data_IF_875192843209
#
_entry.id   IF_875192843209
#
_cell.length_a   1.000
_cell.length_b   1.000
_cell.length_c   1.000
_cell.angle_alpha   90.00
_cell.angle_beta   90.00
_cell.angle_gamma   90.00
#
_symmetry.space_group_name_H-M   'P 1'
#
loop_
_entity.id
_entity.type
_entity.pdbx_description
1 polymer ?
#
# COMPACT_ATOMS: atom_id res chain seq x y z
N UNK A 1 -23.45 -68.31 26.48
CA UNK A 1 -23.26 -67.56 25.17
C UNK A 1 -24.16 -66.31 25.18
N UNK A 2 -25.58 -66.12 25.39
CA UNK A 2 -26.06 -65.34 25.28
C UNK A 2 -25.70 -63.86 25.62
N UNK A 3 -24.56 -63.62 26.56
CA UNK A 3 -23.95 -62.42 27.60
C UNK A 3 -23.40 -61.92 26.50
N UNK A 4 -22.16 -62.66 25.57
CA UNK A 4 -21.27 -62.17 25.03
C UNK A 4 -22.12 -61.38 23.65
N UNK A 5 -23.12 -62.25 22.49
CA UNK A 5 -23.58 -61.63 22.25
C UNK A 5 -24.57 -60.39 21.82
N UNK A 6 -25.18 -60.06 23.73
CA UNK A 6 -25.55 -58.79 23.87
C UNK A 6 -24.82 -57.98 23.72
N UNK A 7 -23.63 -57.89 23.95
CA UNK A 7 -22.10 -57.08 24.62
C UNK A 7 -21.91 -56.57 23.01
N UNK A 8 -21.70 -57.20 21.99
CA UNK A 8 -21.44 -57.37 20.51
C UNK A 8 -22.27 -56.15 20.26
N UNK A 9 -23.72 -56.60 20.23
CA UNK A 9 -24.62 -55.53 19.55
C UNK A 9 -25.13 -54.37 20.23
N UNK A 10 -24.38 -54.54 21.31
CA UNK A 10 -24.44 -53.25 22.23
C UNK A 10 -23.53 -51.85 21.50
N UNK A 11 -22.20 -52.85 21.49
CA UNK A 11 -20.85 -51.66 20.96
C UNK A 11 -21.12 -51.94 19.44
N UNK A 12 -21.84 -52.56 18.55
CA UNK A 12 -22.28 -51.78 17.01
C UNK A 12 -22.98 -50.81 17.12
N UNK A 13 -24.29 -51.09 17.95
CA UNK A 13 -25.16 -49.99 17.92
C UNK A 13 -24.62 -48.41 18.75
N UNK A 14 -24.04 -48.22 19.25
CA UNK A 14 -22.51 -47.35 19.98
C UNK A 14 -21.78 -46.48 18.75
N UNK A 15 -21.50 -47.21 17.76
CA UNK A 15 -20.37 -47.16 16.67
C UNK A 15 -21.54 -46.81 15.97
N UNK A 16 -22.60 -47.36 15.24
CA UNK A 16 -23.84 -46.52 14.43
C UNK A 16 -24.33 -45.25 14.91
N UNK A 17 -25.01 -45.02 16.11
CA UNK A 17 -25.08 -43.71 17.15
C UNK A 17 -23.52 -42.93 16.86
N UNK A 18 -22.58 -43.15 16.98
CA UNK A 18 -21.17 -42.31 17.15
C UNK A 18 -21.63 -41.44 15.29
N UNK A 19 -21.24 -42.53 14.31
CA UNK A 19 -21.34 -42.35 12.83
C UNK A 19 -22.10 -41.33 12.77
N UNK A 20 -23.67 -41.49 13.13
CA UNK A 20 -24.65 -40.61 13.01
C UNK A 20 -24.69 -39.24 13.20
N UNK A 21 -23.98 -39.28 14.51
CA UNK A 21 -24.00 -37.82 15.66
C UNK A 21 -23.40 -37.01 14.48
N UNK A 22 -21.77 -37.73 14.15
CA UNK A 22 -20.91 -36.92 13.46
C UNK A 22 -21.16 -36.65 11.79
N UNK A 23 -21.94 -37.30 11.05
CA UNK A 23 -22.94 -36.79 9.67
C UNK A 23 -23.54 -35.49 10.08
N UNK A 24 -24.53 -36.05 10.90
CA UNK A 24 -25.48 -34.20 11.24
C UNK A 24 -24.25 -33.34 11.70
N UNK A 25 -23.57 -33.44 12.85
CA UNK A 25 -22.81 -32.31 12.83
C UNK A 25 -21.90 -31.80 11.62
N UNK A 26 -21.54 -32.19 10.37
CA UNK A 26 -20.66 -32.25 9.27
C UNK A 26 -21.23 -31.53 8.62
N UNK A 27 -22.77 -32.02 8.24
CA UNK A 27 -23.84 -30.95 7.67
C UNK A 27 -23.99 -29.56 7.85
N UNK A 28 -24.33 -29.14 9.74
CA UNK A 28 -25.29 -28.74 10.54
C UNK A 28 -23.73 -27.37 10.01
N UNK A 29 -22.30 -27.70 10.46
CA UNK A 29 -20.94 -26.83 9.60
C UNK A 29 -21.18 -26.50 8.53
N UNK A 30 -21.57 -27.60 7.79
CA UNK A 30 -21.50 -27.26 6.27
C UNK A 30 -22.52 -25.63 5.92
N UNK A 31 -23.97 -26.42 6.63
CA UNK A 31 -24.71 -25.11 6.58
C UNK A 31 -24.28 -23.86 6.84
N UNK A 32 -24.05 -23.76 8.16
CA UNK A 32 -23.27 -22.82 8.72
C UNK A 32 -22.50 -21.73 7.52
N UNK A 33 -21.42 -22.71 7.08
CA UNK A 33 -20.39 -22.47 6.29
C UNK A 33 -20.98 -21.79 5.00
N UNK A 34 -21.92 -22.14 4.50
CA UNK A 34 -22.55 -21.63 3.19
C UNK A 34 -23.54 -20.45 3.78
N UNK A 35 -24.36 -20.12 4.83
CA UNK A 35 -24.87 -19.10 5.35
C UNK A 35 -24.09 -18.33 5.32
N UNK A 36 -22.55 -18.20 6.25
CA UNK A 36 -21.64 -16.99 6.35
C UNK A 36 -21.00 -16.94 4.69
N UNK A 37 -20.84 -17.50 3.87
CA UNK A 37 -20.42 -17.74 2.51
C UNK A 37 -21.27 -16.29 1.54
N UNK A 38 -23.00 -16.91 2.20
CA UNK A 38 -23.90 -16.03 1.15
C UNK A 38 -23.98 -14.28 1.96
N UNK A 39 -23.73 -14.77 3.38
CA UNK A 39 -23.23 -13.13 3.63
C UNK A 39 -22.41 -12.22 3.17
N UNK A 40 -20.95 -12.88 3.41
CA UNK A 40 -20.12 -12.43 2.74
C UNK A 40 -20.09 -11.76 1.12
N UNK A 41 -20.96 -12.78 0.25
CA UNK A 41 -21.51 -12.59 -1.10
C UNK A 41 -22.06 -11.08 -0.88
N UNK A 42 -23.43 -10.91 -0.49
CA UNK A 42 -24.09 -9.98 0.05
C UNK A 42 -22.98 -8.53 0.57
N UNK A 43 -22.12 -8.86 1.30
CA UNK A 43 -21.54 -7.65 1.38
C UNK A 43 -20.70 -7.07 0.51
N UNK A 44 -19.96 -7.90 -0.10
CA UNK A 44 -19.17 -7.77 -1.38
C UNK A 44 -19.71 -7.01 -2.35
N UNK A 45 -21.02 -7.38 -2.78
CA UNK A 45 -22.24 -6.72 -3.63
C UNK A 45 -22.23 -5.26 -2.83
N UNK A 46 -22.59 -5.36 -2.07
CA UNK A 46 -22.91 -3.58 -1.27
C UNK A 46 -21.34 -3.09 -1.46
N UNK A 47 -20.66 -3.38 -1.36
CA UNK A 47 -19.53 -2.43 -1.57
C UNK A 47 -19.32 -2.38 -2.68
N UNK A 48 -19.15 -2.83 -3.98
CA UNK A 48 -19.06 -3.29 -4.82
C UNK A 48 -19.91 -1.89 -5.94
N UNK A 49 -21.16 -2.22 -5.32
CA UNK A 49 -22.17 -0.74 -5.60
C UNK A 49 -22.08 -0.01 -5.28
N UNK A 50 -20.92 0.46 -4.08
CA UNK A 50 -21.07 1.84 -3.39
C UNK A 50 -19.81 2.23 -4.03
N UNK A 51 -18.79 1.06 -4.78
CA UNK A 51 -17.51 1.78 -5.06
C UNK A 51 -17.97 1.88 -6.63
N UNK A 52 -19.00 1.58 -7.56
CA UNK A 52 -19.38 1.93 -8.76
C UNK A 52 -19.97 2.95 -8.72
N UNK A 53 -20.85 4.02 -7.84
CA UNK A 53 -21.34 4.49 -7.45
C UNK A 53 -20.51 5.80 -7.03
N UNK A 54 -19.69 5.16 -6.48
CA UNK A 54 -18.54 6.68 -5.77
C UNK A 54 -18.00 6.45 -7.51
N UNK A 55 -17.07 5.75 -8.46
CA UNK A 55 -16.40 6.07 -9.80
C UNK A 55 -17.63 6.94 -10.29
N UNK A 56 -18.92 6.78 -10.52
CA UNK A 56 -19.76 7.45 -11.02
C UNK A 56 -19.90 9.01 -10.70
N UNK A 57 -20.02 9.33 -8.94
CA UNK A 57 -19.76 10.87 -8.70
C UNK A 57 -18.37 11.29 -9.03
N UNK A 58 -17.59 10.34 -9.06
CA UNK A 58 -15.84 11.00 -9.45
C UNK A 58 -15.91 11.47 -11.00
N UNK A 59 -16.14 10.66 -11.77
CA UNK A 59 -16.24 10.89 -13.23
C UNK A 59 -17.25 12.22 -13.53
N UNK A 60 -18.56 11.99 -12.82
CA UNK A 60 -19.41 13.53 -12.90
C UNK A 60 -18.82 14.55 -12.92
N UNK A 61 -17.78 14.94 -11.59
CA UNK A 61 -17.17 15.50 -11.06
C UNK A 61 -15.61 15.87 -11.85
N UNK A 62 -15.27 15.26 -12.31
CA UNK A 62 -14.28 15.67 -13.69
C UNK A 62 -15.16 16.63 -14.47
N UNK A 63 -16.57 15.56 -15.16
CA UNK A 63 -16.74 16.48 -16.37
C UNK A 63 -17.30 17.50 -16.21
N UNK A 64 -17.89 17.73 -14.51
CA UNK A 64 -18.06 19.34 -13.95
C UNK A 64 -16.95 20.26 -14.50
N UNK A 65 -16.16 19.97 -13.43
CA UNK A 65 -14.51 20.64 -13.61
C UNK A 65 -13.83 20.87 -15.24
N UNK A 66 -14.34 19.98 -15.90
CA UNK A 66 -13.81 20.22 -17.47
C UNK A 66 -14.79 21.57 -18.14
N UNK A 67 -16.17 20.98 -17.61
CA UNK A 67 -16.68 22.41 -17.99
C UNK A 67 -16.34 23.66 -18.03
N UNK A 68 -16.40 23.65 -16.18
CA UNK A 68 -15.56 24.63 -15.72
C UNK A 68 -14.35 25.85 -16.02
N UNK A 69 -13.39 24.77 -16.78
CA UNK A 69 -12.36 25.08 -16.97
C UNK A 69 -12.06 25.63 -18.57
N UNK A 70 -13.38 24.87 -19.34
CA UNK A 70 -14.00 25.25 -20.88
C UNK A 70 -14.58 26.79 -21.04
N UNK A 71 -15.34 26.80 -19.71
CA UNK A 71 -16.12 28.37 -19.46
C UNK A 71 -14.76 29.44 -19.04
N UNK A 72 -14.08 29.40 -18.20
CA UNK A 72 -13.18 30.38 -18.24
C UNK A 72 -11.94 30.58 -18.98
N UNK A 73 -11.77 29.82 -19.53
CA UNK A 73 -10.77 29.90 -21.21
C UNK A 73 -11.92 30.74 -21.75
N UNK A 74 -12.91 30.31 -22.13
CA UNK A 74 -13.84 31.36 -23.02
C UNK A 74 -13.93 32.74 -22.69
N UNK A 75 -14.35 32.87 -21.44
CA UNK A 75 -14.13 34.34 -20.70
C UNK A 75 -12.93 34.87 -20.64
N UNK A 76 -11.60 34.18 -20.70
CA UNK A 76 -10.50 34.94 -21.29
C UNK A 76 -10.37 35.49 -22.74
N UNK A 77 -10.78 34.63 -23.60
CA UNK A 77 -10.38 34.86 -24.93
C UNK A 77 -11.25 36.23 -25.15
N UNK A 78 -12.67 36.52 -24.61
CA UNK A 78 -13.43 38.06 -24.38
C UNK A 78 -12.58 38.93 -23.74
N UNK A 79 -11.39 38.69 -23.28
CA UNK A 79 -11.18 40.58 -22.78
C UNK A 79 -10.28 40.62 -23.32
N UNK A 80 -8.76 39.46 -24.40
CA UNK A 80 -8.11 40.25 -24.77
C UNK A 80 -8.07 40.55 -25.92
N UNK A 81 -9.91 40.78 -26.62
CA UNK A 81 -10.24 41.51 -28.01
C UNK A 81 -10.81 43.26 -27.70
N UNK A 82 -10.23 43.64 -26.96
CA UNK A 82 -10.72 45.19 -26.71
C UNK A 82 -9.49 46.13 -25.71
N UNK A 83 -8.21 46.18 -26.19
CA UNK A 83 -7.23 47.29 -25.96
C UNK A 83 -6.24 47.14 -26.86
N UNK A 84 -6.34 48.64 -27.47
CA UNK A 84 -5.48 49.08 -28.53
C UNK A 84 -4.63 49.32 -27.62
N UNK A 85 -3.03 50.01 -28.12
CA UNK A 85 -1.86 49.94 -27.69
C UNK A 85 -1.52 51.77 -27.78
N UNK A 86 -1.04 52.16 -26.10
CA UNK A 86 -1.11 53.61 -26.10
C UNK A 86 -0.41 53.60 -24.92
N UNK A 87 1.54 53.48 -24.71
CA UNK A 87 2.09 53.90 -23.90
C UNK A 87 1.85 53.52 -22.61
N UNK A 88 3.54 52.90 -22.08
CA UNK A 88 3.82 53.35 -21.07
C UNK A 88 4.84 51.73 -20.40
N UNK A 89 5.99 51.82 -20.54
CA UNK A 89 6.61 51.18 -20.03
C UNK A 89 7.07 51.27 -18.23
N UNK A 90 6.41 51.04 -17.62
CA UNK A 90 5.96 50.59 -16.26
C UNK A 90 5.81 48.93 -15.80
N UNK A 91 7.05 48.25 -14.97
CA UNK A 91 6.68 46.73 -14.72
C UNK A 91 5.40 46.66 -13.87
N UNK A 92 4.50 45.50 -15.05
CA UNK A 92 3.37 44.82 -14.40
C UNK A 92 4.03 43.48 -14.78
N UNK A 93 4.59 42.93 -13.88
CA UNK A 93 4.56 41.81 -13.58
C UNK A 93 3.41 40.93 -13.31
N UNK A 94 2.99 40.18 -14.14
CA UNK A 94 1.66 39.43 -13.62
C UNK A 94 1.69 39.06 -12.16
N UNK A 95 1.34 39.15 -10.93
CA UNK A 95 0.82 38.52 -10.16
C UNK A 95 0.75 36.92 -10.28
N UNK A 96 2.26 36.86 -9.86
CA UNK A 96 2.56 35.01 -9.47
C UNK A 96 0.85 33.96 -9.51
N UNK A 97 0.11 33.90 -10.73
CA UNK A 97 -0.89 32.59 -10.46
C UNK A 97 -1.03 32.00 -8.75
N UNK A 98 -2.19 31.92 -8.27
CA UNK A 98 -2.17 31.73 -6.86
C UNK A 98 -2.50 30.22 -7.54
N UNK A 99 -1.50 29.61 -6.60
CA UNK A 99 -0.84 27.82 -6.55
C UNK A 99 -2.03 27.39 -6.29
N UNK A 100 -2.88 26.74 -6.74
CA UNK A 100 -3.91 25.66 -7.00
C UNK A 100 -3.53 24.44 -5.77
N UNK A 101 -4.08 24.40 -4.90
CA UNK A 101 -4.04 24.00 -3.48
C UNK A 101 -4.07 22.37 -3.73
N UNK A 102 -3.25 21.34 -3.34
CA UNK A 102 -3.26 20.15 -3.84
C UNK A 102 -4.69 19.19 -3.08
N UNK A 103 -5.25 18.28 -3.41
CA UNK A 103 -6.51 17.49 -2.41
C UNK A 103 -6.33 17.45 -1.19
N UNK A 104 -5.16 16.58 -1.34
CA UNK A 104 -4.62 16.73 0.14
C UNK A 104 -5.23 18.04 0.65
N UNK A 105 -4.25 18.96 0.63
CA UNK A 105 -4.02 20.41 1.59
C UNK A 105 -5.80 20.70 1.28
N UNK A 106 -6.52 20.70 0.28
CA UNK A 106 -7.92 20.86 0.68
C UNK A 106 -9.17 20.06 1.77
N UNK A 107 -8.50 18.89 1.64
CA UNK A 107 -8.82 17.97 3.00
C UNK A 107 -8.33 18.89 4.49
N UNK A 108 -7.22 19.02 4.59
CA UNK A 108 -6.46 19.47 5.91
C UNK A 108 -6.98 20.45 6.31
N UNK A 109 -7.40 21.35 5.23
CA UNK A 109 -7.61 22.92 5.46
C UNK A 109 -9.03 23.10 5.98
N UNK A 110 -9.55 21.59 6.32
CA UNK A 110 -11.02 21.64 6.05
C UNK A 110 -11.05 20.83 7.23
N UNK A 111 -11.66 20.75 8.72
CA UNK A 111 -11.75 20.31 9.63
C UNK A 111 -13.01 18.47 9.48
N UNK A 112 -13.67 19.57 9.15
CA UNK A 112 -15.02 18.31 8.83
C UNK A 112 -14.55 17.30 8.08
N UNK A 113 -13.79 17.69 6.63
CA UNK A 113 -13.18 16.60 6.04
C UNK A 113 -12.01 16.05 6.41
N UNK A 114 -11.75 16.53 7.11
CA UNK A 114 -10.47 15.57 7.82
C UNK A 114 -10.58 14.87 9.13
N UNK A 115 -11.63 14.82 9.32
CA UNK A 115 -12.32 13.85 10.66
C UNK A 115 -13.27 12.80 9.24
N UNK A 116 -14.16 13.27 8.81
CA UNK A 116 -14.03 12.09 8.07
C UNK A 116 -13.42 11.49 7.00
N UNK A 117 -12.35 11.94 6.70
CA UNK A 117 -10.93 11.41 5.93
C UNK A 117 -10.42 10.59 6.88
N UNK A 118 -9.98 10.83 8.03
CA UNK A 118 -9.36 10.36 8.94
C UNK A 118 -10.38 8.96 9.75
N UNK A 119 -11.50 9.22 9.56
CA UNK A 119 -12.67 7.66 10.29
C UNK A 119 -12.83 6.61 9.04
N UNK A 120 -12.47 6.98 7.47
CA UNK A 120 -12.93 6.63 6.39
C UNK A 120 -11.17 5.78 6.76
N UNK A 121 -10.46 6.21 6.64
CA UNK A 121 -9.06 5.88 6.51
C UNK A 121 -8.78 4.97 7.69
N UNK A 122 -9.19 5.12 8.94
CA UNK A 122 -9.43 4.24 9.95
C UNK A 122 -9.81 2.84 9.43
N UNK A 123 -11.09 2.91 9.18
CA UNK A 123 -12.41 1.80 8.64
C UNK A 123 -11.39 1.14 7.42
N UNK A 124 -10.72 1.69 7.10
CA UNK A 124 -9.93 1.16 5.53
C UNK A 124 -8.59 0.31 6.28
N UNK A 125 -7.82 0.47 7.47
CA UNK A 125 -6.87 -0.29 8.30
C UNK A 125 -7.24 -1.63 8.30
N UNK A 126 -8.61 -2.36 8.66
CA UNK A 126 -8.61 -3.39 8.92
C UNK A 126 -8.25 -4.38 8.66
N UNK A 127 -9.34 -3.52 6.82
CA UNK A 127 -8.77 -4.29 5.28
C UNK A 127 -7.43 -4.37 4.76
N UNK A 128 -6.60 -3.41 5.28
CA UNK A 128 -5.42 -3.64 4.34
C UNK A 128 -4.29 -3.63 5.39
N UNK A 129 -4.49 -4.12 6.76
CA UNK A 129 -3.29 -4.24 7.88
C UNK A 129 -3.90 -5.81 8.85
N UNK A 130 -5.07 -5.80 8.32
CA UNK A 130 -5.87 -7.01 9.05
C UNK A 130 -5.03 -8.38 9.18
N UNK A 131 -4.30 -8.50 7.76
CA UNK A 131 -3.32 -9.74 7.74
C UNK A 131 -1.70 -9.23 8.68
N UNK A 132 -1.65 -7.97 8.97
CA UNK A 132 -0.60 -7.92 9.73
C UNK A 132 -0.54 -7.99 10.88
N UNK A 133 -2.18 -7.73 11.44
CA UNK A 133 -2.05 -7.82 12.60
C UNK A 133 -2.47 -9.14 13.19
N UNK A 134 -2.68 -10.21 12.61
CA UNK A 134 -3.56 -11.47 13.10
C UNK A 134 -1.58 -12.50 12.74
N UNK A 135 -0.85 -11.56 11.96
CA UNK A 135 0.57 -12.19 11.81
C UNK A 135 1.58 -11.60 13.04
N UNK A 136 1.09 -10.75 13.42
CA UNK A 136 2.05 -10.10 14.72
C UNK A 136 1.50 -10.37 15.88
N UNK A 137 0.47 -11.44 15.98
CA UNK A 137 -0.61 -11.89 17.34
C UNK A 137 -0.90 -10.84 18.23
N UNK A 138 -1.57 -9.63 17.82
CA UNK A 138 -1.60 -8.13 18.26
C UNK A 138 -3.36 -8.79 18.68
N UNK A 139 -3.38 -8.64 19.94
CA UNK A 139 -4.68 -8.35 20.40
C UNK A 139 -5.62 -7.03 20.24
N UNK A 140 -6.97 -6.87 20.38
CA UNK A 140 -7.91 -5.70 19.78
C UNK A 140 -7.27 -4.74 20.59
N UNK A 141 -7.35 -4.76 21.34
CA UNK A 141 -6.56 -3.03 21.65
C UNK A 141 -5.60 -2.52 21.70
N UNK A 142 -4.44 -3.64 21.18
CA UNK A 142 -3.26 -3.04 20.34
C UNK A 142 -3.70 -2.80 18.85
N UNK A 143 -4.31 -3.06 18.41
CA UNK A 143 -4.98 -3.39 17.16
C UNK A 143 -5.48 -1.85 16.87
N UNK A 144 -6.41 -1.58 18.16
CA UNK A 144 -7.40 -0.42 17.79
C UNK A 144 -5.35 0.97 18.09
N UNK A 145 -4.86 0.59 19.06
CA UNK A 145 -3.44 1.29 19.01
C UNK A 145 -2.81 1.79 18.04
N UNK A 146 -2.55 0.78 17.08
CA UNK A 146 -1.94 0.61 15.70
C UNK A 146 -2.61 1.24 15.09
N UNK A 147 -4.15 1.46 14.95
CA UNK A 147 -4.91 2.36 14.33
C UNK A 147 -5.22 3.88 14.21
N UNK A 148 -4.97 3.87 15.52
CA UNK A 148 -4.61 5.24 16.09
C UNK A 148 -3.53 6.04 15.68
N UNK A 149 -2.34 5.04 15.85
CA UNK A 149 -1.03 5.82 15.06
C UNK A 149 -0.85 5.60 13.66
N UNK A 150 -1.79 5.13 12.88
CA UNK A 150 -1.89 5.50 11.80
C UNK A 150 -2.70 6.81 10.78
N UNK A 151 -4.01 6.57 11.89
CA UNK A 151 -4.52 8.22 11.68
C UNK A 151 -3.44 8.95 12.08
N UNK A 152 -2.51 8.70 13.10
CA UNK A 152 -2.27 10.16 13.43
C UNK A 152 -0.75 10.38 12.77
N UNK A 153 -0.12 9.21 11.89
CA UNK A 153 0.73 9.44 11.14
C UNK A 153 0.50 10.29 10.04
N UNK A 154 -0.70 9.77 8.67
CA UNK A 154 -1.40 9.89 8.07
C UNK A 154 -1.91 11.61 8.10
N UNK A 155 -2.02 11.77 9.31
CA UNK A 155 -2.99 13.54 9.45
C UNK A 155 -1.86 14.25 9.49
N UNK A 156 -0.90 13.59 10.61
CA UNK A 156 0.71 14.68 10.41
C UNK A 156 0.92 14.96 8.94
N UNK A 157 1.30 14.07 8.26
CA UNK A 157 1.73 13.97 7.13
C UNK A 157 1.04 14.81 6.18
N UNK A 158 -0.45 14.84 6.10
CA UNK A 158 -0.81 15.82 5.50
C UNK A 158 -0.85 17.23 5.68
N UNK A 159 -1.04 17.23 7.78
CA UNK A 159 -1.44 18.88 8.17
C UNK A 159 0.50 19.62 7.46
N UNK A 160 1.40 18.43 7.15
CA UNK A 160 3.10 18.90 7.15
C UNK A 160 2.82 19.54 5.82
N UNK A 161 2.27 18.75 5.11
CA UNK A 161 2.17 18.93 3.62
C UNK A 161 1.39 20.59 2.68
N UNK A 162 0.06 20.11 3.87
CA UNK A 162 -0.59 21.50 3.63
C UNK A 162 0.11 23.10 4.02
N UNK A 163 1.19 22.69 5.08
CA UNK A 163 1.63 23.92 6.16
C UNK A 163 2.64 24.41 5.51
N UNK A 164 3.38 23.12 4.38
CA UNK A 164 4.35 23.57 3.37
C UNK A 164 3.67 24.28 1.78
N UNK A 165 2.70 23.62 1.75
CA UNK A 165 2.00 24.72 0.71
C UNK A 165 1.69 26.12 0.80
N UNK A 166 1.12 26.46 1.82
CA UNK A 166 0.61 27.67 2.77
C UNK A 166 1.85 28.56 2.80
N UNK A 167 2.96 28.11 3.38
CA UNK A 167 4.25 28.72 3.12
C UNK A 167 4.89 29.03 1.81
N UNK A 168 4.22 27.80 0.97
CA UNK A 168 4.89 28.33 -0.79
C UNK A 168 6.53 27.24 -0.84
N UNK A 169 6.82 26.45 0.48
CA UNK A 169 8.08 25.82 0.40
C UNK A 169 8.60 25.23 -0.51
N UNK A 170 9.65 24.68 -1.34
CA UNK A 170 9.88 23.51 -2.04
C UNK A 170 9.75 22.33 -1.15
N UNK A 171 9.43 21.27 -1.45
CA UNK A 171 9.24 19.98 -0.79
C UNK A 171 10.82 19.45 -1.26
N UNK A 172 10.96 20.08 -1.78
CA UNK A 172 12.52 19.02 -2.02
C UNK A 172 13.82 19.83 -1.45
N UNK A 173 13.14 21.19 -0.71
CA UNK A 173 14.07 22.13 0.04
C UNK A 173 14.20 21.59 1.34
N UNK A 174 15.60 21.67 1.66
CA UNK A 174 15.52 21.64 3.58
C UNK A 174 14.80 22.03 4.58
N UNK A 175 14.23 23.39 4.69
CA UNK A 175 13.46 23.58 5.19
C UNK A 175 12.42 22.58 5.31
N UNK A 176 11.30 22.00 4.36
CA UNK A 176 10.73 21.08 4.37
C UNK A 176 11.43 19.79 4.82
N UNK A 177 12.28 19.08 4.44
CA UNK A 177 12.74 17.48 4.96
C UNK A 177 13.27 18.31 6.63
N UNK A 178 13.16 19.19 7.25
CA UNK A 178 14.02 19.07 8.44
C UNK A 178 12.37 18.98 9.21
N UNK A 179 10.91 19.89 8.29
CA UNK A 179 9.95 19.66 9.13
C UNK A 179 9.65 17.80 9.19
N UNK A 180 9.80 17.50 8.42
CA UNK A 180 9.35 16.08 7.53
C UNK A 180 9.82 14.97 8.66
N UNK A 181 11.24 15.28 8.49
CA UNK A 181 12.27 14.66 9.50
C UNK A 181 11.33 15.06 10.93
N UNK A 182 10.87 15.61 11.71
CA UNK A 182 10.30 16.41 13.21
C UNK A 182 9.02 15.22 12.96
N UNK A 183 8.15 14.98 11.92
CA UNK A 183 7.14 14.45 12.11
C UNK A 183 7.28 12.65 12.22
N UNK A 184 8.68 12.40 11.15
CA UNK A 184 8.79 11.16 11.26
C UNK A 184 9.26 10.55 12.71
N UNK A 185 10.60 11.58 13.15
CA UNK A 185 10.75 11.05 14.50
C UNK A 185 10.14 11.00 15.68
N UNK A 186 8.64 11.69 15.56
CA UNK A 186 7.86 11.56 16.56
C UNK A 186 6.47 10.59 16.53
N UNK A 187 6.63 10.10 14.69
CA UNK A 187 5.99 8.73 14.65
C UNK A 187 6.53 7.94 14.86
N UNK A 188 8.02 7.81 15.26
CA UNK A 188 8.81 6.65 15.82
C UNK A 188 8.82 6.54 17.55
N UNK A 189 8.93 7.59 17.97
CA UNK A 189 8.42 7.64 19.22
C UNK A 189 6.82 7.07 19.84
N UNK A 190 6.48 7.12 19.29
CA UNK A 190 4.70 6.45 18.86
C UNK A 190 4.89 5.38 18.72
N UNK A 191 5.50 4.98 17.96
CA UNK A 191 5.67 2.95 17.39
C UNK A 191 5.80 2.80 18.62
N UNK A 192 7.29 3.24 18.82
CA UNK A 192 7.82 2.10 20.15
C UNK A 192 6.93 2.16 21.14
N UNK A 193 6.22 3.29 21.44
CA UNK A 193 5.19 2.93 22.43
C UNK A 193 4.01 2.24 22.25
N UNK A 194 3.44 2.41 21.05
CA UNK A 194 2.31 1.44 20.77
C UNK A 194 2.70 -0.17 20.55
N UNK A 195 4.18 -0.62 20.31
CA UNK A 195 4.25 -2.07 20.07
C UNK A 195 4.99 -2.56 21.54
N UNK A 196 5.56 -1.57 22.43
CA UNK A 196 6.19 -1.85 23.67
C UNK A 196 7.33 -3.11 24.16
N UNK A 197 7.01 -3.51 23.02
CA UNK A 197 8.46 -4.78 22.80
C UNK A 197 9.01 -4.21 21.53
N UNK A 198 10.50 -4.53 21.83
CA UNK A 198 11.32 -4.16 20.71
C UNK A 198 11.24 -5.18 19.78
N UNK A 199 11.02 -6.61 20.34
CA UNK A 199 10.73 -7.69 18.91
C UNK A 199 9.29 -7.10 17.79
N UNK A 200 8.08 -6.86 18.73
CA UNK A 200 6.88 -6.53 18.06
C UNK A 200 7.21 -5.17 17.55
N UNK A 201 7.92 -4.45 18.21
CA UNK A 201 8.35 -3.47 17.11
C UNK A 201 9.63 -3.44 15.87
N UNK A 202 10.25 -4.70 16.03
CA UNK A 202 10.88 -4.89 15.01
C UNK A 202 10.43 -5.71 13.79
N UNK A 203 9.42 -6.42 13.84
CA UNK A 203 8.48 -7.35 13.38
C UNK A 203 7.50 -6.21 12.51
N UNK A 204 6.87 -5.48 13.31
CA UNK A 204 6.12 -4.79 12.50
C UNK A 204 7.21 -3.47 11.50
N UNK A 205 8.26 -3.11 11.78
CA UNK A 205 9.13 -2.21 10.92
C UNK A 205 9.41 -3.44 10.11
N UNK A 206 9.86 -4.54 9.88
CA UNK A 206 10.23 -5.34 9.07
C UNK A 206 9.29 -5.77 8.04
N UNK A 207 7.96 -5.83 8.34
CA UNK A 207 6.80 -5.99 7.60
C UNK A 207 6.31 -5.08 6.92
N UNK A 208 6.60 -3.71 7.61
CA UNK A 208 6.16 -2.38 6.51
C UNK A 208 7.78 -1.97 5.64
N UNK A 209 9.38 -2.56 6.02
CA UNK A 209 10.02 -2.28 5.07
C UNK A 209 10.10 -3.20 4.00
N UNK A 210 9.52 -4.64 3.86
CA UNK A 210 9.02 -5.54 2.96
C UNK A 210 7.65 -5.17 2.42
N UNK A 211 6.94 -3.82 2.55
CA UNK A 211 6.00 -3.56 2.03
C UNK A 211 5.38 -3.41 0.41
N UNK A 212 6.79 -3.23 -0.16
CA UNK A 212 7.17 -3.22 -1.87
C UNK A 212 7.53 -4.60 -2.68
N UNK A 213 8.34 -5.44 -1.74
CA UNK A 213 8.26 -6.83 -2.05
C UNK A 213 6.74 -7.38 -1.75
N UNK A 214 6.49 -6.99 -0.80
CA UNK A 214 5.09 -7.82 -0.40
C UNK A 214 4.05 -7.26 -1.47
N UNK A 215 3.57 -6.35 -1.55
CA UNK A 215 2.86 -5.86 -3.11
C UNK A 215 2.90 -6.39 -3.71
N UNK A 216 4.41 -6.74 -4.73
CA UNK A 216 4.75 -7.46 -5.61
C UNK A 216 4.37 -9.06 -5.56
N UNK A 217 4.80 -9.57 -4.58
CA UNK A 217 4.52 -10.91 -4.33
C UNK A 217 3.18 -10.85 -4.22
N UNK A 218 2.16 -10.45 -3.69
CA UNK A 218 1.14 -10.53 -3.27
C UNK A 218 0.31 -10.53 -5.11
N UNK A 219 0.82 -9.40 -5.83
CA UNK A 219 0.36 -9.21 -6.73
C UNK A 219 -0.15 -10.36 -7.92
N UNK A 220 1.24 -11.65 -7.69
CA UNK A 220 1.44 -12.48 -8.03
C UNK A 220 0.69 -13.64 -7.88
N UNK A 221 0.78 -13.77 -6.48
CA UNK A 221 -0.54 -14.74 -5.52
C UNK A 221 -2.15 -14.21 -6.52
N UNK A 222 -2.68 -13.42 -6.44
CA UNK A 222 -3.71 -12.63 -7.08
C UNK A 222 -3.69 -12.45 -8.33
N UNK A 223 -2.81 -12.44 -9.27
CA UNK A 223 -2.64 -13.22 -10.67
C UNK A 223 -3.24 -14.51 -10.95
N UNK A 224 -2.78 -15.02 -10.12
CA UNK A 224 -3.16 -16.44 -10.20
C UNK A 224 -4.46 -17.08 -9.58
N UNK A 225 -5.40 -15.97 -9.44
CA UNK A 225 -7.04 -15.70 -9.43
C UNK A 225 -7.97 -16.94 -10.03
N UNK A 226 -7.11 -17.34 -11.53
CA UNK A 226 -7.68 -17.96 -11.96
C UNK A 226 -7.13 -19.20 -12.50
N UNK A 227 -5.81 -19.79 -11.60
CA UNK A 227 -5.26 -21.39 -11.18
C UNK A 227 -5.91 -22.02 -10.50
N UNK A 228 -6.05 -23.08 -10.76
CA UNK A 228 -6.70 -24.38 -9.80
C UNK A 228 -6.17 -24.53 -8.48
N UNK A 229 -4.72 -23.75 -8.14
CA UNK A 229 -4.06 -23.46 -6.66
C UNK A 229 -3.53 -21.59 -6.79
N UNK A 230 -4.12 -21.24 -6.32
CA UNK A 230 -4.21 -19.85 -5.41
C UNK A 230 -2.54 -19.75 -4.46
N UNK A 231 -1.78 -18.76 -4.32
CA UNK A 231 -0.84 -19.00 -3.52
C UNK A 231 -1.52 -18.57 -1.97
N UNK A 232 -1.10 -19.66 -0.93
CA UNK A 232 -1.76 -18.81 0.55
C UNK A 232 -0.82 -17.08 0.96
N UNK A 233 -1.74 -17.24 1.61
CA UNK A 233 -0.72 -15.96 2.49
C UNK A 233 0.71 -16.44 2.96
N UNK A 234 0.59 -17.25 3.52
CA UNK A 234 2.03 -18.15 4.44
C UNK A 234 2.89 -18.35 2.77
N UNK A 235 2.63 -18.36 1.97
CA UNK A 235 3.76 -18.82 1.20
C UNK A 235 3.94 -17.69 0.26
N UNK A 236 3.50 -16.63 0.42
CA UNK A 236 3.79 -15.16 0.05
C UNK A 236 4.65 -14.91 1.00
N UNK A 237 4.40 -14.83 2.58
CA UNK A 237 4.92 -14.52 3.09
C UNK A 237 6.52 -15.07 3.30
N UNK A 238 6.34 -16.26 2.80
CA UNK A 238 7.95 -17.23 3.03
C UNK A 238 8.42 -16.89 1.80
N UNK A 239 7.84 -16.31 0.62
CA UNK A 239 9.16 -15.96 -1.05
C UNK A 239 9.05 -15.23 -0.63
N UNK A 240 8.57 -13.84 0.11
CA UNK A 240 9.07 -12.39 0.86
C UNK A 240 10.67 -12.42 1.48
N UNK A 241 10.30 -13.26 2.74
CA UNK A 241 11.43 -13.45 3.54
C UNK A 241 12.68 -14.45 2.01
N UNK A 242 12.32 -15.43 2.03
CA UNK A 242 13.49 -15.74 0.65
C UNK A 242 13.88 -15.09 0.05
N UNK A 243 13.32 -13.51 -0.87
CA UNK A 243 13.89 -12.61 -1.78
C UNK A 243 14.55 -12.14 -0.45
N UNK A 244 14.06 -11.36 0.74
CA UNK A 244 14.99 -10.43 1.24
C UNK A 244 16.33 -10.87 1.59
N UNK A 245 16.09 -12.45 2.09
CA UNK A 245 16.96 -12.97 2.73
C UNK A 245 18.16 -13.14 1.41
N UNK A 246 18.06 -13.34 0.30
CA UNK A 246 19.05 -13.45 -0.38
C UNK A 246 19.30 -12.61 -1.25
N UNK A 247 18.96 -11.24 -1.50
CA UNK A 247 19.00 -10.01 -2.09
C UNK A 247 20.00 -8.86 -0.82
N UNK A 248 20.96 -7.73 -1.64
CA UNK A 248 21.61 -6.81 -0.84
C UNK A 248 20.91 -5.86 -1.32
N UNK A 249 20.54 -5.54 0.17
CA UNK A 249 19.95 -4.15 0.78
C UNK A 249 20.77 -3.34 -0.13
N UNK A 250 19.82 -2.45 -0.53
CA UNK A 250 20.66 -0.56 -1.48
C UNK A 250 21.43 -0.23 -0.22
N UNK A 251 22.49 0.38 -0.49
CA UNK A 251 23.70 0.55 0.62
C UNK A 251 22.85 1.94 1.99
N UNK A 252 22.74 2.12 2.62
CA UNK A 252 21.68 3.14 3.23
C UNK A 252 22.53 4.28 3.49
N UNK A 253 24.14 3.78 3.52
CA UNK A 253 24.60 5.52 3.36
C UNK A 253 24.71 6.30 2.11
N UNK A 254 23.89 6.32 1.07
CA UNK A 254 23.42 6.99 0.42
C UNK A 254 21.94 7.65 1.07
N UNK A 255 21.64 8.23 1.34
CA UNK A 255 20.61 8.84 1.59
C UNK A 255 19.56 9.78 1.01
N UNK A 256 20.33 10.16 -0.05
CA UNK A 256 19.94 11.56 -1.06
C UNK A 256 19.01 10.77 -1.93
N UNK A 257 18.36 9.65 -1.63
CA UNK A 257 17.31 8.98 -2.60
C UNK A 257 16.07 8.47 -2.04
N UNK A 258 16.14 8.11 -0.88
CA UNK A 258 14.56 7.68 0.10
C UNK A 258 14.54 8.07 1.37
N UNK A 259 13.77 8.61 1.40
CA UNK A 259 13.25 10.10 2.58
C UNK A 259 12.61 8.94 3.77
N UNK A 260 13.25 7.98 4.01
CA UNK A 260 12.49 6.62 4.96
C UNK A 260 13.69 6.27 5.67
N UNK A 261 15.24 5.98 4.70
CA UNK A 261 16.02 5.16 5.87
C UNK A 261 16.09 4.14 5.24
N UNK A 262 14.89 3.41 4.51
CA UNK A 262 14.38 2.31 3.89
C UNK A 262 14.95 1.62 2.85
N UNK A 263 16.19 0.93 2.81
CA UNK A 263 16.60 0.18 1.92
C UNK A 263 15.86 -0.81 1.61
N UNK A 264 15.08 -0.89 0.55
CA UNK A 264 14.61 -2.02 -0.07
C UNK A 264 15.14 -3.19 -0.69
N UNK A 265 15.11 -4.31 -0.68
CA UNK A 265 15.72 -5.37 -1.61
C UNK A 265 16.03 -5.00 -2.75
N UNK A 266 17.57 -4.19 -3.68
CA UNK A 266 17.88 -4.73 -4.47
C UNK A 266 17.81 -6.26 -5.54
N UNK A 267 16.19 -6.01 -6.25
CA UNK A 267 16.16 -6.92 -7.22
C UNK A 267 17.46 -7.36 -8.10
N UNK A 268 18.06 -6.24 -8.71
CA UNK A 268 18.77 -6.61 -9.42
C UNK A 268 20.07 -7.54 -8.65
N UNK A 269 19.91 -7.82 -7.50
CA UNK A 269 21.27 -8.61 -6.38
C UNK A 269 20.32 -10.07 -5.57
N UNK A 270 19.41 -9.96 -6.48
CA UNK A 270 18.79 -11.24 -5.50
C UNK A 270 19.67 -12.34 -6.12
N UNK A 271 20.59 -13.20 -5.19
CA UNK A 271 21.08 -14.37 -5.71
C UNK A 271 19.94 -15.38 -6.00
N UNK A 272 19.70 -15.71 -7.48
CA UNK A 272 19.23 -16.56 -7.61
C UNK A 272 19.36 -17.98 -7.94
N UNK A 273 20.36 -18.44 -7.04
CA UNK A 273 21.27 -19.65 -7.71
C UNK A 273 20.91 -20.02 -6.16
N UNK A 274 20.71 -19.47 -5.45
CA UNK A 274 20.36 -19.57 -3.79
C UNK A 274 18.36 -19.47 -3.33
N UNK A 275 18.08 -18.86 -3.90
CA UNK A 275 16.74 -18.01 -3.55
C UNK A 275 15.69 -18.94 -4.58
N UNK A 276 16.48 -19.45 -5.85
CA UNK A 276 15.45 -20.30 -6.64
C UNK A 276 15.33 -21.36 -6.01
N UNK A 277 15.98 -22.74 -5.76
CA UNK A 277 15.77 -24.04 -4.67
C UNK A 277 14.81 -23.73 -3.48
N UNK A 278 14.83 -23.24 -2.79
CA UNK A 278 14.29 -21.87 -1.49
C UNK A 278 12.68 -22.22 -1.81
N UNK A 279 12.63 -20.85 -3.28
CA UNK A 279 11.10 -20.43 -3.74
C UNK A 279 10.29 -21.68 -3.95
N UNK A 280 11.01 -22.43 -4.93
CA UNK A 280 10.63 -23.78 -6.05
C UNK A 280 9.74 -24.76 -4.85
N UNK A 281 10.23 -24.75 -3.26
CA UNK A 281 9.79 -25.69 -2.30
C UNK A 281 8.45 -25.01 -1.90
N UNK A 282 8.53 -23.70 -1.91
CA UNK A 282 7.20 -22.47 -1.17
C UNK A 282 6.21 -22.48 -1.83
N UNK A 283 6.40 -22.79 -3.53
CA UNK A 283 5.64 -21.91 -4.75
C UNK A 283 5.62 -23.02 -5.27
N UNK A 284 4.26 -23.10 -6.00
CA UNK A 284 4.06 -24.43 -7.24
C UNK A 284 4.60 -23.53 -7.98
N UNK A 285 5.37 -24.77 -9.16
CA UNK A 285 6.26 -24.20 -11.01
C UNK A 285 5.58 -22.95 -11.20
N UNK A 286 3.98 -22.62 -11.37
CA UNK A 286 3.72 -21.69 -12.03
C UNK A 286 3.79 -20.38 -11.23
N UNK A 287 3.49 -20.62 -10.21
CA UNK A 287 3.73 -19.18 -9.10
C UNK A 287 5.57 -18.91 -9.21
N UNK A 288 5.98 -19.66 -9.43
CA UNK A 288 7.38 -19.81 -9.15
C UNK A 288 7.86 -18.71 -10.46
N UNK A 289 7.39 -19.47 -11.66
CA UNK A 289 7.64 -19.07 -13.07
C UNK A 289 7.41 -18.00 -13.21
N UNK A 290 6.00 -17.63 -12.80
CA UNK A 290 5.52 -15.76 -12.63
C UNK A 290 6.38 -14.83 -11.84
N UNK A 291 6.69 -15.45 -10.66
CA UNK A 291 7.72 -14.58 -9.77
C UNK A 291 8.90 -14.26 -10.96
N UNK A 292 9.44 -15.37 -11.44
CA UNK A 292 10.63 -14.85 -12.26
C UNK A 292 10.81 -14.04 -13.24
N UNK A 293 9.96 -14.34 -13.64
CA UNK A 293 9.03 -13.30 -15.19
C UNK A 293 9.13 -11.69 -14.44
N UNK A 294 8.56 -11.55 -13.44
CA UNK A 294 8.59 -10.47 -13.31
C UNK A 294 9.43 -9.27 -12.20
N UNK A 295 10.28 -10.24 -11.73
CA UNK A 295 11.38 -9.97 -10.99
C UNK A 295 12.66 -10.07 -12.15
N UNK A 296 12.38 -10.61 -13.50
CA UNK A 296 13.55 -9.76 -14.26
C UNK A 296 13.03 -8.95 -14.93
N UNK A 297 11.94 -8.32 -14.89
CA UNK A 297 10.76 -7.24 -15.23
C UNK A 297 11.71 -5.86 -14.78
N UNK A 298 11.77 -6.24 -12.93
CA UNK A 298 12.42 -5.32 -12.54
C UNK A 298 13.65 -4.97 -12.66
N UNK A 299 14.63 -5.97 -12.74
CA UNK A 299 16.06 -6.58 -12.60
C UNK A 299 16.42 -5.64 -13.67
N UNK A 300 15.48 -5.67 -15.31
CA UNK A 300 15.93 -4.59 -16.52
C UNK A 300 15.27 -2.78 -15.89
N UNK A 301 14.82 -2.86 -15.17
CA UNK A 301 14.29 -1.62 -15.41
C UNK A 301 15.26 -1.14 -14.62
N UNK A 302 15.90 -1.78 -13.36
CA UNK A 302 16.78 -1.08 -12.51
C UNK A 302 18.37 -1.42 -13.08
N UNK A 303 18.65 -1.82 -14.08
CA UNK A 303 19.50 -1.88 -15.20
C UNK A 303 19.50 -0.64 -15.99
N UNK A 304 18.20 -0.80 -16.87
CA UNK A 304 18.32 0.35 -17.50
C UNK A 304 18.12 1.93 -16.30
N UNK A 305 17.75 1.95 -15.14
CA UNK A 305 18.10 3.49 -14.15
C UNK A 305 19.68 3.55 -13.90
N UNK A 306 20.19 2.69 -13.55
CA UNK A 306 21.53 2.40 -13.64
C UNK A 306 22.76 3.04 -14.73
N UNK A 307 22.41 2.62 -15.88
CA UNK A 307 22.88 3.24 -16.88
C UNK A 307 22.21 4.63 -17.22
N UNK A 308 20.93 5.05 -17.33
CA UNK A 308 20.51 6.52 -17.51
C UNK A 308 21.19 7.13 -16.69
N UNK A 309 21.37 7.10 -14.95
CA UNK A 309 21.58 7.70 -14.07
C UNK A 309 23.79 8.38 -14.17
N UNK A 310 24.29 6.84 -15.23
CA UNK A 310 25.81 6.97 -15.51
C UNK A 310 25.66 8.03 -16.61
N UNK A 311 24.89 7.76 -17.78
CA UNK A 311 24.64 8.80 -18.77
C UNK A 311 24.72 10.36 -18.74
N UNK A 312 23.56 10.65 -17.78
CA UNK A 312 23.50 12.12 -17.32
C UNK A 312 24.92 12.92 -16.40
N UNK A 313 25.44 11.65 -15.69
CA UNK A 313 26.71 12.13 -15.00
C UNK A 313 27.84 12.47 -15.92
N UNK A 314 28.06 11.73 -16.69
CA UNK A 314 28.86 11.48 -17.99
C UNK A 314 28.62 12.96 -19.01
N UNK A 315 27.34 13.23 -19.31
CA UNK A 315 26.62 14.40 -19.51
C UNK A 315 27.15 15.76 -18.97
N UNK A 316 26.98 15.24 -17.64
CA UNK A 316 27.04 16.84 -16.54
C UNK A 316 28.97 17.13 -16.62
N UNK A 317 29.65 16.01 -16.62
CA UNK A 317 30.66 16.42 -16.91
C UNK A 317 31.53 16.82 -18.18
N UNK A 318 30.47 16.82 -19.45
CA UNK A 318 31.23 17.27 -20.84
C UNK A 318 30.50 18.58 -20.50
N UNK A 319 29.43 18.84 -20.13
CA UNK A 319 29.19 20.22 -20.06
C UNK A 319 29.86 21.43 -19.14
N UNK A 320 30.57 21.03 -18.65
CA UNK A 320 31.49 21.67 -17.24
C UNK A 320 32.60 21.85 -18.06
N UNK A 321 32.95 21.29 -19.06
CA UNK A 321 34.43 22.09 -19.70
C UNK A 321 34.77 23.51 -19.84
N UNK A 322 35.71 24.00 -19.09
CA UNK A 322 36.12 25.64 -18.76
C UNK A 322 35.95 26.22 -19.76
N UNK A 323 34.96 26.94 -20.05
CA UNK A 323 35.49 28.09 -21.11
C UNK A 323 36.49 28.57 -21.04
N UNK A 324 37.59 28.54 -22.28
CA UNK A 324 38.69 29.14 -22.24
C UNK A 324 38.29 30.63 -22.39
#
# INVERSE_FOLDING_TARGET
MKTKALIIMLAALAVAAGFAIRATSEIDDANIALAALASQGDELRHKSAALDERLRMVRDAIAEAEKSEATLAKNRGAADSSAAPAGGHASDQPAPAARKLSPASLVANDPKKMAEYAKNYRESLDLTLGGLFKQLGLLPEQIEKVKDLKVWVEQSRMDLEAAAQAQGLDMQGEAYQKMRWGVLENGGKKEAEVFASAELLDRNRRYSRLGYLRNTVQRIASSEMGSDTPATFLQVERAIDIVAANSQRRDPKNPERWSYGWSWPDWATINWEIAGPQLQRELSPGQFALLRQFLRTQETWSAVAKRNAANQTEAAKLTRRPGG
#
